data_IF_890074992784
#
_entry.id   IF_890074992784
#
_cell.length_a   1.000
_cell.length_b   1.000
_cell.length_c   1.000
_cell.angle_alpha   90.00
_cell.angle_beta   90.00
_cell.angle_gamma   90.00
#
_symmetry.space_group_name_H-M   'P 1'
#
loop_
_entity.id
_entity.type
_entity.pdbx_description
1 polymer ?
#
# COMPACT_ATOMS: atom_id res chain seq x y z
N UNK A 1 33.02 -10.87 6.04
CA UNK A 1 34.21 -11.41 5.07
C UNK A 1 34.16 -12.60 4.27
N UNK A 2 33.99 -12.72 2.89
CA UNK A 2 33.87 -14.34 2.71
C UNK A 2 35.32 -14.19 1.91
N UNK A 3 35.64 -16.05 2.25
CA UNK A 3 36.69 -16.37 1.65
C UNK A 3 36.40 -17.46 0.94
N UNK A 4 37.28 -17.58 -0.66
CA UNK A 4 37.16 -18.25 -1.47
C UNK A 4 35.74 -18.19 -1.99
N UNK A 5 35.01 -17.22 -2.03
CA UNK A 5 33.80 -17.12 -2.10
C UNK A 5 32.70 -17.50 -1.27
N UNK A 6 33.21 -18.04 -0.60
CA UNK A 6 32.16 -18.51 0.64
C UNK A 6 31.94 -17.26 1.83
N UNK A 7 30.71 -17.00 1.81
CA UNK A 7 30.45 -15.79 3.26
C UNK A 7 30.56 -16.54 4.22
N UNK A 8 31.11 -16.66 5.16
CA UNK A 8 31.12 -17.35 6.71
C UNK A 8 30.05 -16.66 7.70
N UNK A 9 29.02 -16.67 7.50
CA UNK A 9 27.61 -16.32 8.21
C UNK A 9 26.56 -15.89 7.60
N UNK A 10 25.62 -15.09 8.15
CA UNK A 10 24.20 -14.84 7.50
C UNK A 10 24.37 -13.75 6.63
N UNK A 11 23.90 -13.84 5.74
CA UNK A 11 22.82 -12.56 4.36
C UNK A 11 21.64 -12.50 5.09
N UNK A 12 21.80 -10.79 5.25
CA UNK A 12 20.90 -10.10 5.78
C UNK A 12 20.12 -8.97 4.61
N UNK A 13 18.71 -9.20 4.40
CA UNK A 13 18.18 -8.58 3.28
C UNK A 13 17.30 -7.68 4.25
N UNK A 14 17.92 -6.50 4.84
CA UNK A 14 17.44 -5.14 5.21
C UNK A 14 16.15 -4.49 4.37
N UNK A 15 14.86 -4.77 5.13
CA UNK A 15 13.77 -4.08 4.47
C UNK A 15 13.70 -2.59 4.65
N UNK A 16 13.54 -1.66 4.32
CA UNK A 16 12.98 -0.19 4.43
C UNK A 16 12.12 0.63 4.60
N UNK A 17 11.02 -0.66 4.22
CA UNK A 17 9.17 0.22 3.88
C UNK A 17 9.25 0.89 2.40
N UNK A 18 10.68 0.88 1.68
CA UNK A 18 10.00 1.43 0.32
C UNK A 18 8.85 0.92 -0.55
N UNK A 19 7.90 1.80 -0.84
CA UNK A 19 6.84 1.24 -1.27
C UNK A 19 6.59 1.29 -2.76
N UNK A 20 7.63 1.51 -3.27
CA UNK A 20 8.31 1.33 -4.99
C UNK A 20 9.06 0.55 -4.90
N UNK A 21 9.76 -0.42 -4.24
CA UNK A 21 10.65 -1.90 -4.42
C UNK A 21 10.13 -2.87 -5.55
N UNK A 22 10.51 -2.87 -6.58
CA UNK A 22 10.54 -4.40 -7.25
C UNK A 22 10.78 -5.47 -7.37
N UNK A 23 10.45 -6.66 -7.73
CA UNK A 23 10.91 -7.87 -7.71
C UNK A 23 12.72 -7.38 -8.27
N UNK A 24 12.53 -6.49 -9.86
CA UNK A 24 13.49 -6.64 -10.26
C UNK A 24 14.79 -5.54 -9.56
N UNK A 25 14.62 -4.97 -8.59
CA UNK A 25 15.54 -4.37 -7.46
C UNK A 25 15.96 -5.32 -6.77
N UNK A 26 15.29 -6.28 -6.24
CA UNK A 26 16.21 -7.56 -5.55
C UNK A 26 16.90 -8.53 -6.55
N UNK A 27 16.50 -8.66 -7.56
CA UNK A 27 17.16 -9.13 -8.71
C UNK A 27 18.42 -8.76 -8.80
N UNK A 28 18.60 -6.88 -9.35
CA UNK A 28 19.99 -6.29 -9.12
C UNK A 28 20.64 -6.37 -7.73
N UNK A 29 20.22 -6.43 -6.83
CA UNK A 29 20.88 -6.47 -5.22
C UNK A 29 21.58 -7.73 -5.35
N UNK A 30 20.71 -9.09 -5.78
CA UNK A 30 21.51 -10.29 -5.87
C UNK A 30 22.52 -10.44 -7.05
N UNK A 31 22.20 -9.89 -8.08
CA UNK A 31 23.49 -9.51 -8.97
C UNK A 31 25.11 -9.07 -8.73
N UNK A 32 24.22 -8.26 -7.85
CA UNK A 32 25.63 -7.15 -7.24
C UNK A 32 26.21 -7.93 -5.93
N UNK A 33 25.63 -8.36 -5.28
CA UNK A 33 26.30 -9.71 -4.14
C UNK A 33 26.88 -10.90 -5.18
N UNK A 34 25.95 -11.21 -6.17
CA UNK A 34 27.34 -12.27 -6.90
C UNK A 34 28.76 -11.96 -7.65
N UNK A 35 28.51 -9.93 -8.10
CA UNK A 35 29.90 -9.84 -8.46
C UNK A 35 30.70 -9.27 -7.37
N UNK A 36 30.21 -9.13 -5.93
CA UNK A 36 31.32 -8.61 -5.29
C UNK A 36 31.95 -10.17 -4.68
N UNK A 37 31.36 -11.23 -5.20
CA UNK A 37 32.28 -12.89 -5.27
C UNK A 37 31.79 -13.98 -4.17
N UNK A 38 30.42 -13.38 -3.72
CA UNK A 38 30.04 -14.37 -2.83
C UNK A 38 28.80 -15.63 -3.60
N UNK A 39 29.48 -17.02 -3.49
CA UNK A 39 29.06 -17.94 -4.24
C UNK A 39 27.96 -18.60 -3.03
N UNK A 40 28.60 -18.75 -2.29
CA UNK A 40 27.89 -19.43 -1.36
C UNK A 40 27.25 -18.63 0.10
N UNK A 41 26.82 -18.79 1.07
CA UNK A 41 26.30 -18.54 2.24
C UNK A 41 26.34 -19.62 3.25
N UNK A 42 27.44 -19.34 3.92
CA UNK A 42 27.70 -20.96 5.24
C UNK A 42 27.28 -20.15 6.06
N UNK A 43 25.90 -20.29 6.27
CA UNK A 43 24.44 -19.36 7.09
C UNK A 43 23.31 -19.41 6.56
N UNK A 44 22.40 -19.08 7.46
CA UNK A 44 20.85 -18.30 7.48
C UNK A 44 20.62 -17.12 6.16
N UNK A 45 19.81 -16.84 5.48
CA UNK A 45 19.22 -15.76 5.09
C UNK A 45 18.02 -14.87 5.67
N UNK A 46 18.61 -14.07 6.37
CA UNK A 46 17.41 -13.37 7.07
C UNK A 46 16.66 -11.83 6.83
N UNK A 47 15.78 -11.89 6.58
CA UNK A 47 14.62 -11.02 6.13
C UNK A 47 14.19 -10.14 7.30
N UNK A 48 15.13 -8.93 7.29
CA UNK A 48 14.93 -8.15 8.78
C UNK A 48 13.84 -7.09 8.54
N UNK A 49 12.72 -7.12 8.76
CA UNK A 49 11.70 -6.02 9.02
C UNK A 49 11.87 -5.25 10.19
N UNK A 50 13.05 -5.41 10.95
CA UNK A 50 13.75 -4.42 12.67
C UNK A 50 13.07 -3.12 12.15
N UNK A 51 12.59 -2.35 11.19
CA UNK A 51 12.30 -0.44 11.02
C UNK A 51 11.09 -0.58 11.73
N UNK A 52 9.85 -1.38 11.59
CA UNK A 52 8.66 -1.66 11.88
C UNK A 52 8.76 -2.94 12.58
N UNK A 53 7.43 -2.19 13.79
CA UNK A 53 7.04 -3.41 14.82
C UNK A 53 5.50 -3.43 14.62
N UNK A 54 5.23 -4.56 15.64
CA UNK A 54 3.31 -4.81 15.64
C UNK A 54 3.17 -4.53 14.31
N UNK A 55 1.62 -4.47 14.56
CA UNK A 55 0.72 -4.95 12.82
C UNK A 55 1.04 -4.06 11.72
N UNK A 56 1.36 -4.72 10.61
CA UNK A 56 1.44 -3.65 9.71
C UNK A 56 -0.21 -3.20 8.74
N UNK A 57 -1.26 -3.21 9.93
CA UNK A 57 -2.13 -2.60 9.12
C UNK A 57 -3.41 -1.74 10.62
N UNK A 58 -3.81 -0.90 10.10
CA UNK A 58 -4.24 0.46 11.35
C UNK A 58 -5.08 0.16 12.15
N UNK A 59 -5.39 0.12 13.07
CA UNK A 59 -7.01 0.63 13.58
C UNK A 59 -7.59 0.79 13.13
N UNK A 60 -9.30 0.16 13.17
CA UNK A 60 -10.31 0.76 12.61
C UNK A 60 -10.02 0.54 10.89
N UNK A 61 -9.46 0.02 9.91
CA UNK A 61 -9.30 -0.63 8.91
C UNK A 61 -10.26 -1.59 9.02
N UNK A 62 -11.43 -2.03 7.77
CA UNK A 62 -12.35 -2.67 7.61
C UNK A 62 -11.74 -4.14 7.24
N UNK A 63 -11.83 -5.11 7.78
CA UNK A 63 -11.29 -6.55 7.38
C UNK A 63 -11.45 -7.22 6.13
N UNK A 64 -12.85 -6.78 5.59
CA UNK A 64 -13.15 -6.96 4.16
C UNK A 64 -12.63 -6.81 3.06
N UNK A 65 -11.84 -5.75 3.16
CA UNK A 65 -11.19 -5.00 2.25
C UNK A 65 -9.20 -5.22 2.40
N UNK A 66 -9.36 -6.11 3.47
CA UNK A 66 -7.53 -6.27 3.47
C UNK A 66 -7.16 -7.20 2.66
N UNK A 67 -7.71 -8.22 1.41
CA UNK A 67 -7.70 -8.61 0.53
C UNK A 67 -7.28 -7.63 -0.80
N UNK A 68 -7.79 -6.45 -0.96
CA UNK A 68 -7.58 -5.64 -1.88
C UNK A 68 -6.40 -4.95 -1.99
N UNK A 69 -6.01 -4.60 -2.94
CA UNK A 69 -4.65 -4.30 -3.28
C UNK A 69 -5.05 -2.78 -3.20
N UNK A 70 -5.76 -2.10 -2.56
CA UNK A 70 -5.68 -0.98 -2.47
C UNK A 70 -5.47 -0.56 -0.87
N UNK A 71 -5.61 -1.50 -0.35
CA UNK A 71 -5.65 -1.59 1.38
C UNK A 71 -4.45 -2.74 1.94
N UNK A 72 -3.38 -3.62 1.03
CA UNK A 72 -2.30 -4.35 1.12
C UNK A 72 -1.97 -4.01 2.11
N UNK A 73 -1.48 -4.50 3.31
CA UNK A 73 -0.77 -4.17 4.70
C UNK A 73 0.75 -3.33 4.06
N UNK A 74 1.03 -2.18 4.43
CA UNK A 74 2.20 -0.91 3.61
C UNK A 74 3.23 -1.89 5.06
N UNK A 75 3.66 -3.22 4.88
CA UNK A 75 4.57 -3.74 5.68
C UNK A 75 6.08 -3.04 5.51
N UNK A 76 6.85 -3.33 6.16
CA UNK A 76 8.37 -3.20 5.98
C UNK A 76 8.76 -4.10 4.69
N UNK A 77 8.77 -5.08 4.27
CA UNK A 77 9.20 -5.56 2.83
C UNK A 77 7.58 -5.52 2.36
N UNK A 78 7.75 -5.05 1.24
CA UNK A 78 7.11 -4.34 -0.14
C UNK A 78 7.80 -5.13 -1.30
N UNK A 79 7.33 -5.31 -2.31
CA UNK A 79 7.74 -5.81 -3.37
C UNK A 79 6.56 -5.92 -4.25
N UNK A 80 6.69 -5.09 -5.76
CA UNK A 80 6.02 -4.59 -6.50
C UNK A 80 4.37 -4.47 -6.15
N UNK A 81 4.07 -3.78 -4.86
CA UNK A 81 3.55 -3.06 -4.04
C UNK A 81 2.62 -4.42 -3.26
N UNK A 82 2.84 -5.44 -2.91
CA UNK A 82 2.34 -6.32 -1.98
C UNK A 82 0.70 -6.76 -3.13
N UNK A 83 0.77 -6.85 -4.74
CA UNK A 83 -0.44 -6.75 -4.83
C UNK A 83 0.39 -7.86 -6.55
N UNK A 84 -0.85 -8.88 -6.30
CA UNK A 84 -0.65 -9.99 -7.68
C UNK A 84 -1.91 -10.24 -8.31
N UNK A 85 -1.87 -10.82 -9.14
CA UNK A 85 -3.03 -10.98 -10.19
C UNK A 85 -3.52 -12.33 -10.40
N UNK A 86 -4.43 -13.03 -10.22
CA UNK A 86 -4.75 -14.37 -10.76
C UNK A 86 -5.74 -13.97 -12.14
N UNK A 87 -6.21 -15.12 -12.64
CA UNK A 87 -7.40 -15.68 -13.45
C UNK A 87 -8.27 -16.40 -13.27
N UNK A 88 -9.67 -16.09 -13.02
CA UNK A 88 -10.00 -17.39 -12.67
C UNK A 88 -11.53 -17.76 -13.77
N UNK A 89 -11.04 -19.13 -13.93
CA UNK A 89 -12.15 -19.97 -15.03
C UNK A 89 -13.44 -20.43 -14.83
N UNK A 90 -14.41 -20.29 -15.34
CA UNK A 90 -15.37 -21.00 -15.23
C UNK A 90 -15.24 -22.39 -15.58
N UNK A 91 -15.82 -23.84 -15.38
CA UNK A 91 -15.74 -24.96 -15.53
C UNK A 91 -16.42 -25.05 -16.83
N UNK A 92 -16.27 -25.98 -17.75
CA UNK A 92 -16.77 -26.02 -19.18
C UNK A 92 -18.19 -26.59 -18.65
N UNK A 93 -18.36 -27.89 -17.76
CA UNK A 93 -19.32 -28.56 -16.75
C UNK A 93 -20.04 -27.81 -15.87
N UNK A 94 -20.85 -27.18 -15.38
CA UNK A 94 -21.76 -26.57 -14.45
C UNK A 94 -21.74 -27.68 -13.26
N UNK A 95 -21.07 -27.36 -12.71
CA UNK A 95 -21.20 -28.34 -11.16
C UNK A 95 -19.65 -28.38 -10.59
N UNK A 96 -18.72 -28.36 -11.69
CA UNK A 96 -17.26 -28.80 -11.62
C UNK A 96 -16.32 -27.48 -10.94
N UNK A 97 -15.09 -27.72 -9.98
CA UNK A 97 -14.86 -26.40 -9.39
C UNK A 97 -14.34 -25.78 -10.88
N UNK A 98 -14.33 -24.40 -10.54
CA UNK A 98 -13.67 -23.60 -11.20
C UNK A 98 -12.41 -23.26 -10.65
N UNK A 99 -11.34 -23.42 -11.91
CA UNK A 99 -10.15 -23.12 -12.05
C UNK A 99 -9.23 -21.97 -11.86
N UNK A 100 -7.84 -21.78 -11.00
CA UNK A 100 -7.26 -20.93 -10.81
C UNK A 100 -6.07 -20.72 -11.99
N UNK A 101 -5.57 -19.62 -12.37
CA UNK A 101 -4.39 -19.60 -13.32
C UNK A 101 -3.47 -18.19 -12.54
N UNK A 102 -2.73 -18.37 -11.98
CA UNK A 102 -1.52 -17.63 -11.75
C UNK A 102 0.13 -17.62 -11.79
N UNK A 103 0.44 -16.43 -12.19
CA UNK A 103 2.03 -16.98 -12.66
C UNK A 103 2.89 -17.31 -11.67
N UNK A 104 4.05 -18.34 -12.46
CA UNK A 104 4.68 -19.17 -11.13
C UNK A 104 5.66 -18.54 -10.92
N UNK A 105 5.85 -17.14 -10.95
CA UNK A 105 6.61 -16.01 -10.37
C UNK A 105 6.22 -15.17 -9.29
N UNK A 106 5.02 -15.73 -8.65
CA UNK A 106 4.67 -15.02 -7.78
C UNK A 106 4.53 -16.28 -6.53
N UNK A 107 5.26 -16.19 -5.20
CA UNK A 107 5.01 -17.13 -4.59
C UNK A 107 4.08 -16.86 -3.64
N UNK A 108 3.14 -17.63 -4.23
CA UNK A 108 1.54 -17.48 -3.52
C UNK A 108 1.39 -18.94 -3.84
N UNK A 109 0.37 -19.46 -2.65
CA UNK A 109 -0.60 -20.53 -3.18
C UNK A 109 -2.29 -20.60 -3.12
N UNK A 110 -2.48 -20.33 -4.40
CA UNK A 110 -3.93 -20.56 -4.52
C UNK A 110 -5.09 -22.06 -4.41
N UNK A 111 -5.55 -22.17 -4.02
CA UNK A 111 -6.92 -23.12 -3.86
C UNK A 111 -8.34 -22.67 -4.55
N UNK A 112 -8.90 -23.42 -5.22
CA UNK A 112 -10.29 -23.47 -5.55
C UNK A 112 -11.67 -23.86 -4.98
N UNK A 113 -11.80 -23.74 -4.36
CA UNK A 113 -13.68 -24.15 -3.98
C UNK A 113 -14.90 -23.69 -4.72
N UNK A 114 -14.70 -22.87 -5.73
CA UNK A 114 -15.36 -22.48 -6.52
C UNK A 114 -16.83 -23.13 -7.02
N UNK A 115 -17.30 -23.57 -7.37
CA UNK A 115 -18.87 -23.97 -8.31
C UNK A 115 -18.84 -23.23 -9.14
N UNK A 116 -18.53 -23.71 -10.23
CA UNK A 116 -19.40 -23.33 -11.84
C UNK A 116 -20.83 -23.78 -11.77
N UNK A 117 -21.97 -22.09 -11.82
CA UNK A 117 -22.89 -22.28 -11.94
C UNK A 117 -23.65 -22.27 -13.35
N UNK A 118 -24.47 -23.19 -13.90
CA UNK A 118 -25.17 -22.87 -15.19
C UNK A 118 -25.69 -21.22 -15.42
N UNK A 119 -25.75 -21.14 -16.57
CA UNK A 119 -25.82 -19.52 -17.20
C UNK A 119 -27.80 -19.50 -16.36
N UNK A 120 -27.65 -18.12 -15.90
CA UNK A 120 -29.10 -18.05 -15.08
C UNK A 120 -29.56 -19.16 -14.17
N UNK A 121 -28.88 -19.15 -13.35
CA UNK A 121 -29.16 -20.34 -12.01
C UNK A 121 -29.64 -19.61 -10.92
N UNK A 122 -30.71 -19.76 -10.46
CA UNK A 122 -31.26 -18.84 -9.21
C UNK A 122 -30.03 -19.01 -7.79
N UNK A 123 -29.23 -19.75 -7.85
CA UNK A 123 -28.06 -19.72 -6.70
C UNK A 123 -27.89 -18.64 -7.00
N UNK A 124 -27.33 -17.92 -7.77
CA UNK A 124 -26.32 -16.77 -8.56
C UNK A 124 -26.53 -15.87 -7.67
N UNK A 125 -28.30 -15.22 -7.41
CA UNK A 125 -28.85 -14.12 -6.26
C UNK A 125 -28.11 -14.19 -5.22
N UNK A 126 -27.47 -15.36 -4.46
CA UNK A 126 -26.96 -15.39 -3.12
C UNK A 126 -25.92 -16.22 -2.71
N UNK A 127 -25.51 -17.04 -3.86
CA UNK A 127 -24.07 -17.71 -4.14
C UNK A 127 -22.65 -15.93 -3.97
N UNK A 128 -22.51 -15.61 -2.75
CA UNK A 128 -21.24 -15.12 -2.84
C UNK A 128 -19.76 -15.67 -3.60
N UNK A 129 -18.65 -14.70 -4.36
CA UNK A 129 -17.73 -15.43 -4.71
C UNK A 129 -16.62 -14.44 -3.87
N UNK A 130 -15.87 -15.27 -2.69
CA UNK A 130 -15.33 -15.05 -1.83
C UNK A 130 -13.93 -15.10 -1.98
N UNK A 131 -12.70 -14.46 -1.02
CA UNK A 131 -11.49 -15.12 -0.94
C UNK A 131 -10.68 -15.36 0.61
N UNK A 132 -10.24 -16.44 1.05
CA UNK A 132 -9.99 -16.52 2.26
C UNK A 132 -8.49 -16.63 2.41
N UNK A 133 -7.88 -15.28 2.72
CA UNK A 133 -6.58 -15.50 3.19
C UNK A 133 -6.30 -16.62 4.43
N UNK A 134 -5.27 -17.22 4.03
CA UNK A 134 -4.47 -18.38 5.13
C UNK A 134 -3.15 -17.57 5.63
N UNK A 135 -2.20 -18.40 6.51
CA UNK A 135 -0.96 -18.32 6.52
C UNK A 135 -0.05 -18.78 5.03
N UNK A 136 1.19 -17.37 5.77
CA UNK A 136 1.88 -17.79 4.60
C UNK A 136 1.66 -17.69 2.71
N UNK A 137 0.82 -16.48 2.54
CA UNK A 137 0.32 -16.44 1.31
C UNK A 137 -0.83 -17.34 0.84
N UNK A 138 -1.30 -18.42 1.41
CA UNK A 138 -2.40 -19.10 0.95
C UNK A 138 -3.99 -18.12 0.84
N UNK A 139 -4.62 -18.66 -0.62
CA UNK A 139 -5.87 -17.80 -0.63
C UNK A 139 -6.52 -18.53 -1.23
N UNK A 140 -7.56 -18.90 -0.70
CA UNK A 140 -8.97 -20.12 -0.78
C UNK A 140 -10.05 -19.42 -1.84
N UNK A 141 -10.72 -19.54 -2.89
CA UNK A 141 -11.61 -19.14 -3.45
C UNK A 141 -12.79 -19.89 -3.18
N UNK A 142 -13.71 -19.61 -2.44
CA UNK A 142 -15.04 -19.96 -2.45
C UNK A 142 -15.67 -19.48 -2.97
N UNK A 143 -17.10 -20.29 -2.69
CA UNK A 143 -18.72 -19.71 -3.22
C UNK A 143 -19.24 -20.24 -4.57
N UNK A 144 -19.50 -19.37 -5.49
CA UNK A 144 -20.03 -19.11 -6.97
C UNK A 144 -19.35 -18.28 -7.78
N UNK A 145 -19.33 -19.19 -9.20
CA UNK A 145 -18.77 -18.49 -10.61
C UNK A 145 -19.77 -18.98 -11.57
N UNK A 146 -20.81 -17.92 -11.98
CA UNK A 146 -22.03 -18.20 -13.15
C UNK A 146 -20.74 -18.66 -14.34
N UNK A 147 -21.00 -19.56 -15.14
CA UNK A 147 -20.31 -19.81 -16.31
C UNK A 147 -20.27 -18.95 -16.93
N UNK A 148 -18.60 -17.77 -17.56
CA UNK A 148 -18.37 -16.61 -18.80
C UNK A 148 -17.72 -18.09 -19.85
N UNK A 149 -17.20 -16.97 -20.59
CA UNK A 149 -16.35 -17.14 -22.27
C UNK A 149 -15.16 -16.40 -21.66
N UNK A 150 -15.04 -15.50 -21.00
CA UNK A 150 -13.90 -15.06 -20.68
C UNK A 150 -13.33 -15.25 -19.20
N UNK A 151 -12.29 -15.29 -19.17
CA UNK A 151 -11.70 -15.21 -17.48
C UNK A 151 -11.88 -14.17 -16.32
N UNK A 152 -12.08 -14.20 -15.54
CA UNK A 152 -12.59 -13.45 -14.28
C UNK A 152 -11.16 -12.70 -13.88
N UNK A 153 -10.73 -11.59 -14.02
CA UNK A 153 -9.41 -11.29 -13.46
C UNK A 153 -9.75 -10.23 -12.37
N UNK A 154 -8.63 -11.09 -10.94
CA UNK A 154 -8.58 -10.85 -9.92
C UNK A 154 -7.59 -10.03 -9.13
N UNK A 155 -7.45 -9.41 -8.31
CA UNK A 155 -6.05 -8.53 -7.73
C UNK A 155 -6.22 -8.69 -6.20
N UNK A 156 -5.44 -9.47 -5.56
CA UNK A 156 -5.10 -9.22 -4.23
C UNK A 156 -3.97 -8.85 -3.49
N UNK A 157 -4.17 -8.55 -2.48
CA UNK A 157 -3.05 -8.06 -1.45
C UNK A 157 -2.51 -9.32 -0.96
N UNK A 158 -1.15 -8.97 -0.27
CA UNK A 158 -0.36 -10.27 0.06
C UNK A 158 -0.62 -9.84 1.42
N UNK A 159 -0.67 -11.07 2.14
CA UNK A 159 -0.63 -10.60 3.65
C UNK A 159 0.11 -10.72 4.53
N UNK A 160 1.49 -11.30 3.96
CA UNK A 160 2.27 -11.48 4.80
C UNK A 160 3.71 -11.12 3.50
N UNK A 161 4.20 -9.86 3.75
CA UNK A 161 4.81 -9.14 2.60
C UNK A 161 6.33 -9.95 3.44
N UNK A 162 7.45 -10.00 4.40
CA UNK A 162 8.33 -10.91 4.90
C UNK A 162 8.32 -12.45 4.03
N UNK A 163 7.78 -12.89 4.32
CA UNK A 163 7.58 -14.34 3.52
C UNK A 163 7.38 -14.79 1.95
N UNK A 164 6.94 -13.32 1.64
CA UNK A 164 6.63 -13.00 -0.01
C UNK A 164 7.65 -12.23 -0.75
N UNK A 165 8.95 -11.50 0.12
CA UNK A 165 9.81 -10.83 0.03
C UNK A 165 11.21 -11.94 0.08
N UNK A 166 10.65 -12.66 1.30
CA UNK A 166 11.62 -13.83 1.23
C UNK A 166 11.87 -14.99 0.17
N UNK A 167 10.54 -15.36 -0.09
CA UNK A 167 10.28 -16.26 -1.23
C UNK A 167 10.91 -15.66 -2.66
N UNK A 168 10.65 -14.67 -2.55
CA UNK A 168 11.17 -13.83 -4.12
C UNK A 168 12.97 -13.57 -4.13
N UNK A 169 13.40 -13.27 -2.53
CA UNK A 169 14.95 -13.38 -2.50
C UNK A 169 15.50 -14.59 -2.59
N UNK A 170 14.49 -16.06 -2.49
CA UNK A 170 15.00 -17.23 -2.51
C UNK A 170 15.43 -17.55 -3.92
N UNK A 171 14.09 -17.15 -4.81
CA UNK A 171 14.17 -17.47 -5.90
C UNK A 171 15.25 -16.88 -6.89
N UNK A 172 16.08 -15.49 -6.21
CA UNK A 172 16.41 -14.29 -7.24
C UNK A 172 18.12 -15.45 -6.98
N UNK A 173 18.33 -15.67 -5.60
CA UNK A 173 19.56 -16.41 -5.59
C UNK A 173 20.11 -17.55 -6.02
N UNK A 174 18.45 -17.87 -5.99
CA UNK A 174 19.12 -19.48 -6.63
C UNK A 174 19.23 -19.53 -8.60
N UNK A 175 18.41 -18.21 -8.47
CA UNK A 175 18.74 -17.90 -10.45
C UNK A 175 20.17 -17.24 -10.52
N UNK A 176 20.83 -16.92 -9.06
CA UNK A 176 21.86 -16.36 -9.61
C UNK A 176 23.36 -17.57 -9.26
N UNK A 177 23.01 -18.96 -8.83
CA UNK A 177 23.37 -19.70 -8.68
C UNK A 177 24.24 -19.45 -7.28
N UNK A 178 23.52 -19.14 -5.81
CA UNK A 178 24.22 -18.41 -4.87
C UNK A 178 23.36 -19.91 -4.06
N UNK A 179 24.26 -20.69 -3.22
CA UNK A 179 23.75 -21.64 -2.42
C UNK A 179 24.08 -21.33 -1.00
N UNK A 180 23.08 -21.59 -0.30
CA UNK A 180 22.93 -21.30 1.46
C UNK A 180 23.01 -22.69 2.30
N UNK A 181 23.34 -22.66 3.32
CA UNK A 181 23.42 -24.16 4.22
C UNK A 181 22.39 -24.32 5.12
N UNK A 182 21.62 -22.99 5.53
CA UNK A 182 20.67 -22.28 6.63
C UNK A 182 19.52 -22.43 6.06
N UNK A 183 18.30 -21.84 7.19
CA UNK A 183 17.11 -21.39 6.16
C UNK A 183 16.98 -20.08 6.06
N UNK A 184 15.61 -19.88 5.56
CA UNK A 184 15.24 -18.15 5.17
C UNK A 184 14.33 -18.26 7.09
N UNK A 185 15.05 -16.64 7.36
CA UNK A 185 14.91 -16.44 9.11
C UNK A 185 14.12 -15.25 8.78
N UNK A 186 12.72 -15.11 9.58
CA UNK A 186 12.48 -13.30 9.98
C UNK A 186 13.33 -12.57 11.28
N UNK A 187 13.89 -11.71 10.88
CA UNK A 187 14.49 -10.81 11.80
C UNK A 187 13.95 -9.45 12.18
N UNK A 188 13.57 -9.17 13.46
CA UNK A 188 11.99 -8.66 13.83
C UNK A 188 12.59 -7.85 14.56
N UNK A 189 13.86 -7.95 15.95
CA UNK A 189 14.48 -6.88 16.50
C UNK A 189 15.31 -5.94 15.87
N UNK A 190 16.00 -4.98 16.43
CA UNK A 190 16.81 -3.98 16.23
C UNK A 190 18.24 -4.55 16.33
N UNK A 191 18.97 -4.37 15.51
CA UNK A 191 20.29 -4.75 15.28
C UNK A 191 21.53 -4.18 14.87
N UNK A 192 22.49 -4.23 14.74
CA UNK A 192 23.71 -3.44 14.25
C UNK A 192 23.80 -4.03 12.97
N UNK A 193 23.62 -2.95 12.09
CA UNK A 193 23.98 -3.32 10.40
C UNK A 193 25.17 -3.96 10.39
N UNK A 194 25.63 -5.00 9.70
CA UNK A 194 26.50 -5.66 9.24
C UNK A 194 26.76 -4.82 7.51
N UNK A 195 28.06 -5.23 7.30
CA UNK A 195 28.68 -4.66 5.74
C UNK A 195 27.82 -4.28 4.55
N UNK A 196 27.20 -3.68 3.66
CA UNK A 196 26.54 -3.51 3.38
C UNK A 196 27.12 -3.51 1.83
N UNK A 197 26.70 -4.60 1.30
CA UNK A 197 26.82 -5.28 -0.38
C UNK A 197 26.22 -4.60 -1.42
N UNK A 198 25.35 -4.50 -1.03
CA UNK A 198 24.15 -3.97 -2.18
C UNK A 198 22.75 -3.37 -1.66
N UNK A 199 22.49 -2.35 -2.49
CA UNK A 199 21.40 -1.20 -1.70
C UNK A 199 20.34 -1.05 -2.81
N UNK A 200 19.27 -0.36 -2.97
CA UNK A 200 18.32 0.47 -2.97
C UNK A 200 17.63 1.23 -2.64
N UNK A 201 17.62 2.92 -2.98
CA UNK A 201 16.94 3.72 -2.71
C UNK A 201 15.65 4.30 -3.65
N UNK A 202 14.73 4.33 -2.66
CA UNK A 202 13.39 4.94 -3.82
C UNK A 202 13.96 6.24 -4.41
N UNK A 203 12.52 6.80 -4.89
CA UNK A 203 13.03 8.48 -5.35
C UNK A 203 12.72 9.36 -4.37
N UNK A 204 13.54 10.53 -4.21
CA UNK A 204 12.67 11.58 -3.40
C UNK A 204 11.36 11.62 -2.72
N UNK A 205 11.65 11.84 -1.34
CA UNK A 205 10.26 12.00 -0.90
C UNK A 205 9.29 12.74 -1.36
N UNK A 206 9.83 14.23 -1.43
CA UNK A 206 8.72 14.80 -2.51
C UNK A 206 7.99 14.07 -3.61
N UNK A 207 8.68 13.36 -4.58
CA UNK A 207 8.18 12.63 -6.22
C UNK A 207 7.06 11.75 -5.43
N UNK A 208 7.65 11.32 -4.11
CA UNK A 208 6.62 10.03 -3.64
C UNK A 208 5.52 10.72 -2.55
N UNK A 209 5.60 11.54 -2.40
CA UNK A 209 4.74 12.62 -2.08
C UNK A 209 3.95 13.42 -3.38
N UNK A 210 4.37 13.62 -3.98
CA UNK A 210 3.52 14.01 -5.46
C UNK A 210 2.83 13.00 -5.80
N UNK A 211 3.42 11.63 -5.84
CA UNK A 211 2.50 10.60 -6.67
C UNK A 211 1.13 10.29 -5.38
N UNK A 212 1.43 10.15 -3.81
CA UNK A 212 0.58 9.97 -2.80
C UNK A 212 -0.54 11.05 -3.02
N UNK A 213 -0.06 12.57 -3.05
CA UNK A 213 -1.44 12.91 -2.95
C UNK A 213 -2.30 13.04 -4.77
N UNK A 214 -1.52 13.31 -6.04
CA UNK A 214 -2.27 12.97 -7.15
C UNK A 214 -3.14 11.54 -7.22
N UNK A 215 -2.36 10.78 -7.03
CA UNK A 215 -3.26 9.27 -6.86
C UNK A 215 -3.83 8.58 -5.71
N UNK A 216 -3.69 9.38 -4.69
CA UNK A 216 -4.42 9.24 -3.49
C UNK A 216 -3.86 7.45 -3.19
N UNK A 217 -2.52 7.30 -3.18
CA UNK A 217 -1.87 6.11 -2.69
C UNK A 217 -1.73 5.55 -1.69
N UNK A 218 -2.35 4.82 -1.25
CA UNK A 218 -2.32 4.54 0.37
C UNK A 218 -1.05 3.81 0.83
N UNK A 219 -0.20 3.13 0.05
CA UNK A 219 1.01 2.36 0.22
C UNK A 219 1.92 3.76 0.93
N UNK A 220 2.38 4.33 -0.26
CA UNK A 220 2.52 5.50 0.36
C UNK A 220 2.24 6.10 1.31
N UNK A 221 1.29 6.77 1.64
CA UNK A 221 0.91 7.07 3.00
C UNK A 221 1.67 6.48 4.19
N UNK A 222 0.77 5.14 4.11
CA UNK A 222 1.15 4.52 5.43
C UNK A 222 2.54 4.16 5.98
N UNK A 223 3.33 3.62 4.35
CA UNK A 223 5.04 3.36 5.27
C UNK A 223 5.42 4.96 5.27
N UNK A 224 5.32 6.02 4.85
CA UNK A 224 5.72 7.53 5.52
C UNK A 224 5.09 7.70 6.97
N UNK A 225 3.82 7.43 6.84
CA UNK A 225 3.22 7.57 8.10
C UNK A 225 4.15 6.36 9.60
N UNK A 226 4.13 5.72 9.18
CA UNK A 226 5.22 4.39 10.14
C UNK A 226 6.58 5.47 10.44
N UNK A 227 7.06 5.69 8.96
CA UNK A 227 8.78 6.11 8.98
C UNK A 227 8.60 7.28 9.88
N UNK A 228 7.65 8.09 9.53
CA UNK A 228 7.51 9.26 10.53
C UNK A 228 7.92 9.26 12.33
N UNK A 229 7.04 8.66 12.59
CA UNK A 229 7.36 7.57 13.65
C UNK A 229 8.33 6.98 14.26
N UNK A 230 9.36 6.48 13.59
CA UNK A 230 10.53 6.08 13.62
C UNK A 230 11.53 7.05 13.65
N UNK A 231 11.43 7.71 12.63
CA UNK A 231 12.55 9.08 12.32
C UNK A 231 12.51 9.55 13.42
N UNK A 232 11.17 10.13 14.13
CA UNK A 232 11.05 11.00 15.01
C UNK A 232 11.40 10.38 16.60
N UNK A 233 11.09 9.47 17.20
CA UNK A 233 11.58 8.45 18.05
C UNK A 233 12.82 7.89 18.59
N UNK A 234 13.28 7.06 17.59
CA UNK A 234 14.17 5.98 17.02
C UNK A 234 13.73 5.07 17.82
N UNK A 235 12.93 4.49 17.31
CA UNK A 235 12.22 2.99 17.83
C UNK A 235 11.43 2.28 16.40
N UNK A 236 11.52 1.40 16.36
CA UNK A 236 10.65 0.35 15.31
C UNK A 236 9.20 1.24 15.26
N UNK A 237 8.89 1.67 14.02
CA UNK A 237 7.74 2.43 13.80
C UNK A 237 6.06 1.24 13.26
N UNK A 238 5.59 2.41 14.74
CA UNK A 238 4.23 1.61 14.33
C UNK A 238 3.45 2.32 14.07
N UNK A 239 1.36 2.24 14.12
CA UNK A 239 1.17 3.13 14.38
C UNK A 239 0.33 4.26 15.16
N UNK A 240 0.84 4.04 16.28
CA UNK A 240 0.65 4.67 17.50
C UNK A 240 2.02 5.82 17.46
N UNK A 241 3.22 5.26 17.32
CA UNK A 241 4.14 6.38 17.11
C UNK A 241 4.43 7.44 16.07
N UNK A 242 3.65 6.75 14.64
CA UNK A 242 3.02 8.06 13.56
C UNK A 242 2.44 9.08 14.33
N UNK A 243 1.25 8.29 15.16
CA UNK A 243 0.46 9.12 15.24
C UNK A 243 0.95 10.26 15.94
N UNK A 244 1.41 9.74 17.26
CA UNK A 244 2.19 10.92 18.39
C UNK A 244 2.73 11.52 17.47
N UNK A 245 3.80 11.32 16.46
CA UNK A 245 4.92 12.13 15.53
C UNK A 245 3.78 12.90 15.23
N UNK A 246 3.10 12.71 14.34
CA UNK A 246 2.48 13.43 13.25
C UNK A 246 2.01 15.06 14.10
N UNK A 247 1.43 14.52 15.11
CA UNK A 247 0.69 15.80 16.20
C UNK A 247 1.33 16.33 16.96
N UNK A 248 2.79 15.66 17.40
CA UNK A 248 3.63 16.46 18.14
C UNK A 248 4.06 17.63 17.18
N UNK A 249 4.51 16.79 15.27
CA UNK A 249 5.13 17.89 14.51
C UNK A 249 3.87 18.73 13.90
N UNK A 250 3.06 18.89 13.80
CA UNK A 250 1.77 19.66 13.63
C UNK A 250 1.68 20.59 14.61
N UNK A 251 1.93 20.26 16.20
CA UNK A 251 1.75 21.02 16.75
C UNK A 251 2.93 22.31 17.39
N UNK A 252 4.06 21.56 17.19
CA UNK A 252 5.72 21.84 17.37
C UNK A 252 6.28 22.99 16.40
N UNK A 253 6.12 22.29 14.55
CA UNK A 253 6.43 23.15 14.18
C UNK A 253 5.52 24.10 13.19
N UNK A 254 4.06 23.28 12.82
CA UNK A 254 3.33 24.26 12.30
C UNK A 254 2.58 25.09 12.55
N UNK A 255 2.46 25.15 14.72
CA UNK A 255 1.73 25.80 15.44
C UNK A 255 0.31 25.47 15.43
N UNK A 256 -0.13 23.97 14.66
CA UNK A 256 -1.62 23.64 14.61
C UNK A 256 -1.54 22.58 16.00
N UNK A 257 -2.07 23.15 16.98
CA UNK A 257 -2.74 22.52 17.82
C UNK A 257 -4.48 21.45 17.72
N UNK A 258 -4.05 20.56 17.26
CA UNK A 258 -5.40 19.43 16.86
C UNK A 258 -6.34 19.11 17.82
N UNK A 259 -5.72 19.76 19.25
CA UNK A 259 -6.99 19.19 20.13
C UNK A 259 -7.56 17.68 20.26
N UNK A 260 -8.60 17.21 20.17
CA UNK A 260 -9.28 15.98 20.39
C UNK A 260 -9.45 15.28 19.00
N UNK A 261 -8.69 16.01 18.04
CA UNK A 261 -8.69 14.98 16.56
C UNK A 261 -7.88 13.23 16.87
N UNK A 262 -8.62 12.89 15.96
CA UNK A 262 -7.63 11.20 16.31
C UNK A 262 -6.92 10.96 14.63
N UNK A 263 -5.61 10.40 14.69
CA UNK A 263 -5.11 10.30 13.73
C UNK A 263 -4.29 8.90 14.02
N UNK A 264 -5.23 7.63 12.84
CA UNK A 264 -5.18 6.39 13.19
C UNK A 264 -4.01 5.93 12.33
N UNK A 265 -4.13 6.35 10.91
CA UNK A 265 -3.21 6.29 9.76
C UNK A 265 -2.23 7.54 8.96
N UNK A 266 -1.90 7.56 8.01
CA UNK A 266 -1.83 8.42 7.11
C UNK A 266 -2.19 8.63 5.69
N UNK A 267 -3.12 7.18 5.29
CA UNK A 267 -4.12 7.27 3.97
C UNK A 267 -5.08 7.61 4.32
N UNK A 268 -6.20 7.61 5.47
CA UNK A 268 -7.35 7.57 5.95
C UNK A 268 -8.25 6.59 6.22
N UNK A 269 -7.73 5.58 5.62
CA UNK A 269 -8.20 4.48 5.81
C UNK A 269 -8.72 3.83 6.84
N UNK A 270 -8.52 3.78 7.90
CA UNK A 270 -9.21 3.91 9.45
C UNK A 270 -10.38 4.46 9.39
N UNK A 271 -11.50 3.83 9.79
CA UNK A 271 -12.52 4.33 10.39
C UNK A 271 -12.33 5.59 11.42
N UNK A 272 -11.29 5.22 12.28
CA UNK A 272 -11.14 5.62 13.62
C UNK A 272 -10.35 7.19 13.43
N UNK A 273 -10.32 7.76 11.97
CA UNK A 273 -9.99 9.11 11.68
C UNK A 273 -10.66 9.95 11.65
N UNK A 274 -10.90 11.21 12.91
CA UNK A 274 -11.58 12.33 13.43
C UNK A 274 -11.05 13.35 13.66
N UNK A 275 -11.33 14.61 12.52
CA UNK A 275 -10.88 15.63 12.54
C UNK A 275 -11.72 16.59 11.85
N UNK A 276 -11.85 17.84 12.64
CA UNK A 276 -13.13 18.78 12.15
C UNK A 276 -11.95 19.83 11.06
N UNK A 277 -13.53 20.23 10.03
CA UNK A 277 -13.02 20.75 8.83
C UNK A 277 -12.03 22.15 9.40
N UNK A 278 -12.40 22.63 10.37
CA UNK A 278 -11.51 24.02 11.30
C UNK A 278 -10.02 23.51 11.68
N UNK A 279 -10.05 22.29 12.03
CA UNK A 279 -8.31 21.60 11.74
C UNK A 279 -7.52 21.80 10.79
N UNK A 280 -8.28 21.03 9.57
CA UNK A 280 -7.68 20.65 8.56
C UNK A 280 -7.59 22.06 7.74
N UNK A 281 -8.19 23.11 7.96
CA UNK A 281 -8.07 24.68 7.93
C UNK A 281 -6.86 24.91 8.05
N UNK A 282 -6.43 25.29 9.64
CA UNK A 282 -4.98 25.32 9.81
C UNK A 282 -3.84 24.83 9.16
N UNK A 283 -3.76 23.27 8.79
CA UNK A 283 -3.20 22.72 8.31
C UNK A 283 -3.30 23.42 6.66
N UNK A 284 -4.19 23.51 6.20
CA UNK A 284 -4.09 24.23 4.93
C UNK A 284 -3.54 25.41 4.76
N UNK A 285 -3.88 26.35 6.02
CA UNK A 285 -3.61 27.79 5.99
C UNK A 285 -1.71 27.64 6.28
N UNK A 286 -1.37 27.00 7.00
CA UNK A 286 0.17 26.84 7.12
C UNK A 286 0.54 26.26 5.84
N UNK A 287 0.37 25.61 5.47
CA UNK A 287 0.75 25.21 3.49
C UNK A 287 0.81 25.84 3.25
N UNK A 288 -0.22 27.00 2.56
CA UNK A 288 -0.64 28.22 1.94
C UNK A 288 0.89 29.05 2.30
N UNK A 289 0.83 29.64 3.48
CA UNK A 289 1.41 30.47 4.19
C UNK A 289 3.20 30.15 3.48
N UNK A 290 3.82 28.89 3.88
CA UNK A 290 5.23 28.39 3.47
C UNK A 290 5.20 27.47 2.14
N UNK A 291 4.33 27.70 1.14
CA UNK A 291 4.13 26.77 -0.27
C UNK A 291 5.52 27.18 -0.95
N UNK A 292 6.31 28.64 -0.84
CA UNK A 292 7.61 28.42 -1.52
C UNK A 292 8.38 27.71 -0.91
N UNK A 293 8.35 27.22 0.36
CA UNK A 293 9.28 26.41 0.90
C UNK A 293 8.82 24.89 0.92
N UNK A 294 7.53 24.76 0.86
CA UNK A 294 7.38 23.51 0.85
C UNK A 294 7.38 22.71 -0.98
N UNK A 295 7.05 23.82 -1.31
CA UNK A 295 6.17 23.46 -3.05
C UNK A 295 5.14 22.34 -2.91
N UNK A 296 3.99 22.59 -2.28
CA UNK A 296 2.95 21.56 -1.92
C UNK A 296 2.20 21.52 -2.59
N UNK A 297 1.45 22.59 -2.87
CA UNK A 297 0.03 23.37 -4.02
C UNK A 297 0.39 22.15 -4.84
N UNK A 298 1.40 22.38 -5.66
CA UNK A 298 1.67 21.85 -7.03
C UNK A 298 1.57 20.05 -7.04
N UNK A 299 1.66 19.68 -5.91
CA UNK A 299 1.75 17.94 -5.47
C UNK A 299 -0.01 17.67 -5.41
N UNK A 300 -0.97 18.95 -5.08
CA UNK A 300 -2.13 18.38 -5.22
C UNK A 300 -2.89 18.36 -6.58
N UNK A 301 -3.63 17.09 -6.86
CA UNK A 301 -4.57 17.08 -8.37
C UNK A 301 -4.95 18.41 -8.63
N UNK A 302 -5.04 18.63 -9.54
CA UNK A 302 -5.69 19.74 -10.53
C UNK A 302 -6.65 20.12 -11.18
N UNK A 303 -7.85 20.46 -10.85
CA UNK A 303 -8.97 19.97 -11.50
C UNK A 303 -8.94 20.26 -12.95
N UNK A 304 -9.20 19.42 -13.74
CA UNK A 304 -9.44 19.31 -15.44
C UNK A 304 -8.04 18.71 -15.85
N UNK A 305 -6.88 18.58 -15.18
CA UNK A 305 -5.95 18.76 -15.94
C UNK A 305 -5.32 16.96 -15.24
N UNK A 306 -5.16 16.71 -13.79
CA UNK A 306 -4.33 15.16 -13.41
C UNK A 306 -5.07 14.95 -12.08
N UNK A 307 -4.30 13.87 -11.54
CA UNK A 307 -5.01 13.11 -10.22
C UNK A 307 -6.78 12.72 -10.81
N UNK A 308 -6.90 12.54 -9.30
CA UNK A 308 -8.29 12.67 -9.13
C UNK A 308 -9.14 13.57 -9.62
N UNK A 309 -8.88 14.34 -9.72
CA UNK A 309 -9.24 15.93 -10.15
C UNK A 309 -9.57 16.08 -11.51
N UNK A 310 -8.50 15.02 -12.62
CA UNK A 310 -8.94 15.03 -14.00
C UNK A 310 -9.93 15.42 -14.89
N UNK A 311 -11.14 14.83 -13.70
CA UNK A 311 -12.63 14.72 -14.63
C UNK A 311 -13.30 14.49 -13.32
N UNK A 312 -13.82 16.14 -12.50
CA UNK A 312 -14.91 16.04 -11.54
C UNK A 312 -15.92 16.70 -11.80
N UNK A 313 -16.91 16.54 -12.56
CA UNK A 313 -18.18 16.87 -13.02
C UNK A 313 -18.74 18.32 -12.75
N UNK A 314 -18.47 18.50 -10.92
CA UNK A 314 -19.22 19.06 -10.70
C UNK A 314 -18.05 20.23 -10.66
N UNK A 315 -16.89 19.96 -10.54
CA UNK A 315 -16.11 20.96 -10.69
C UNK A 315 -15.69 21.70 -12.14
N UNK A 316 -15.75 20.76 -13.06
CA UNK A 316 -15.64 21.24 -14.75
C UNK A 316 -17.11 22.11 -14.46
N UNK A 317 -18.33 21.68 -14.51
CA UNK A 317 -19.35 22.45 -14.78
C UNK A 317 -19.26 23.78 -13.88
N UNK A 318 -18.89 23.73 -12.55
CA UNK A 318 -18.61 25.50 -11.91
C UNK A 318 -17.67 26.35 -12.87
N UNK A 319 -16.94 25.60 -13.60
CA UNK A 319 -16.02 26.58 -14.90
C UNK A 319 -14.79 26.88 -13.77
N UNK A 320 -14.63 25.74 -12.97
CA UNK A 320 -13.28 26.39 -12.20
C UNK A 320 -11.99 25.26 -12.46
N UNK A 321 -11.85 24.28 -13.76
CA UNK A 321 -11.14 23.89 -14.00
C UNK A 321 -10.05 24.58 -14.36
N UNK A 322 -8.43 24.25 -13.90
CA UNK A 322 -7.40 25.22 -13.64
C UNK A 322 -7.69 25.78 -12.79
N UNK A 323 -8.49 26.23 -11.62
CA UNK A 323 -8.52 26.82 -10.27
C UNK A 323 -8.79 25.88 -9.26
N UNK A 324 -8.80 25.16 -9.48
CA UNK A 324 -9.01 24.51 -7.85
C UNK A 324 -7.55 23.65 -8.32
N UNK A 325 -7.00 23.47 -6.54
CA UNK A 325 -5.80 22.38 -6.19
C UNK A 325 -6.31 21.52 -4.80
N UNK A 326 -6.98 20.49 -4.70
CA UNK A 326 -7.19 19.84 -4.04
C UNK A 326 -6.88 18.25 -4.09
N UNK A 327 -7.37 17.70 -2.79
CA UNK A 327 -7.01 16.61 -2.39
C UNK A 327 -8.75 16.05 -1.66
N UNK A 328 -8.72 14.93 -2.89
CA UNK A 328 -9.84 13.83 -2.87
C UNK A 328 -10.14 12.73 -1.54
N UNK A 329 -10.90 12.83 -1.14
CA UNK A 329 -11.24 11.83 0.32
C UNK A 329 -12.67 11.17 -0.17
N UNK A 330 -12.51 9.69 -0.53
CA UNK A 330 -13.41 9.04 -0.71
C UNK A 330 -13.38 7.57 -0.32
N UNK A 331 -14.41 7.04 0.27
CA UNK A 331 -14.65 6.18 0.79
C UNK A 331 -16.41 5.62 0.81
N UNK A 332 -16.90 4.40 1.24
CA UNK A 332 -18.16 4.22 1.16
C UNK A 332 -18.97 5.24 1.58
N UNK A 333 -19.59 5.55 1.68
CA UNK A 333 -20.71 6.92 1.61
C UNK A 333 -19.89 8.39 2.62
N UNK A 334 -18.81 8.82 1.55
CA UNK A 334 -17.97 10.25 2.40
C UNK A 334 -17.16 10.37 0.89
N UNK A 335 -17.78 11.12 0.57
CA UNK A 335 -16.85 12.02 -0.62
C UNK A 335 -16.56 14.04 0.04
N UNK A 336 -15.27 13.51 0.45
CA UNK A 336 -14.32 15.25 1.01
C UNK A 336 -13.74 15.22 -0.40
N UNK A 337 -13.44 16.79 0.02
CA UNK A 337 -12.71 17.90 -0.52
C UNK A 337 -11.86 18.77 0.21
N UNK A 338 -10.44 18.85 0.42
CA UNK A 338 -9.76 19.81 0.64
C UNK A 338 -8.58 20.37 0.32
N UNK A 339 -8.73 21.94 0.17
CA UNK A 339 -7.87 22.28 -0.60
C UNK A 339 -7.48 23.67 -1.24
N UNK A 340 -7.08 24.41 -2.49
CA UNK A 340 -7.47 25.23 -2.49
C UNK A 340 -7.83 25.72 -3.96
N UNK A 341 -8.12 26.97 -3.55
CA UNK A 341 -9.48 27.41 -5.33
C UNK A 341 -8.74 29.01 -5.54
N UNK A 342 -8.92 29.41 -6.70
CA UNK A 342 -8.40 30.58 -7.35
C UNK A 342 -9.56 31.41 -7.38
N UNK A 343 -9.78 32.36 -6.96
CA UNK A 343 -11.71 32.81 -7.29
C UNK A 343 -11.57 33.66 -8.57
N UNK A 344 -12.48 34.92 -9.05
CA UNK A 344 -12.36 35.48 -10.14
C UNK A 344 -11.65 37.04 -9.95
N UNK A 345 -11.45 37.14 -8.69
CA UNK A 345 -10.65 38.07 -8.44
C UNK A 345 -9.49 37.61 -8.07
N UNK A 346 -8.59 36.67 -8.44
CA UNK A 346 -7.68 35.93 -8.42
C UNK A 346 -7.00 35.66 -6.51
N UNK A 347 -7.75 35.89 -5.78
CA UNK A 347 -7.72 35.39 -4.17
C UNK A 347 -7.55 33.74 -4.73
N UNK A 348 -6.84 33.21 -3.69
CA UNK A 348 -6.81 32.27 -3.12
C UNK A 348 -7.35 31.71 -1.98
N UNK A 349 -8.16 30.87 -2.10
CA UNK A 349 -9.33 30.81 -0.71
C UNK A 349 -8.71 29.37 -0.60
N UNK A 350 -8.26 28.75 0.74
CA UNK A 350 -8.44 27.42 1.24
C UNK A 350 -10.14 26.90 1.28
N UNK A 351 -10.26 25.85 1.74
CA UNK A 351 -11.42 25.27 1.74
C UNK A 351 -11.54 23.72 2.07
N UNK A 352 -12.41 23.36 3.23
CA UNK A 352 -12.66 21.97 3.51
C UNK A 352 -14.05 21.77 3.19
N UNK A 353 -14.40 20.85 2.66
CA UNK A 353 -15.51 20.01 2.08
C UNK A 353 -15.44 18.47 2.99
N UNK A 354 -16.36 18.10 3.94
CA UNK A 354 -16.89 17.25 4.42
C UNK A 354 -17.37 16.50 4.21
N UNK A 355 -18.18 15.75 3.33
CA UNK A 355 -19.40 15.35 3.25
C UNK A 355 -19.75 13.47 3.54
N UNK A 356 -20.36 13.14 4.34
CA UNK A 356 -20.78 11.84 5.17
C UNK A 356 -21.66 11.18 5.39
N UNK A 357 -21.96 9.82 5.08
CA UNK A 357 -23.60 9.45 5.26
C UNK A 357 -24.72 9.71 3.96
N UNK A 358 -23.42 9.80 3.09
CA UNK A 358 -24.11 9.92 1.49
C UNK A 358 -24.41 8.34 1.51
N UNK A 359 -25.64 8.39 0.76
CA UNK A 359 -26.06 6.61 0.42
C UNK A 359 -27.44 6.91 -0.94
N UNK A 360 -27.32 5.50 -1.34
CA UNK A 360 -28.62 6.27 -2.95
C UNK A 360 -29.02 4.85 -2.30
N UNK A 361 -30.48 4.68 -3.37
CA UNK A 361 -31.29 3.58 -2.69
C UNK A 361 -30.40 2.68 -3.43
N UNK A 362 -30.38 0.71 -3.29
CA UNK A 362 -29.37 0.13 -4.17
C UNK A 362 -31.00 -0.34 -4.90
N UNK A 363 -30.87 -0.13 -6.31
CA UNK A 363 -31.87 -0.55 -7.22
C UNK A 363 -32.04 -2.25 -6.57
N UNK A 364 -32.98 -2.39 -6.06
CA UNK A 364 -33.50 -4.08 -6.18
C UNK A 364 -33.81 -3.99 -7.85
N UNK A 365 -33.56 -4.99 -7.87
CA UNK A 365 -33.82 -5.92 -9.45
C UNK A 365 -35.64 -5.87 -9.71
N UNK A 366 -36.09 -5.50 -9.87
CA UNK A 366 -37.91 -5.87 -9.88
C UNK A 366 -37.65 -6.88 -11.09
#
# INVERSE_FOLDING_TARGET
>A
MWENGVLKGDLVARFGADPTLKRQDIRNMVATLKKSGVNQIDGNVLIDTSIFASHDKAPGWPWNDMTQCFSAPPAAAIVDRNCFSVSLYSAPKPGDMAFIRVASYYPVTMFSQVRTLPRGSAEAQYCELDVVPGDLNRFTLTGCLPQRSEPLPLAFAVQDGASYAGAILKDELKQAGITWSGTLLRQTQVNEPGTVVASKQSAPLHDLLKIMLKKSDNMIADTVFRMIGHARFNVPGTWRAGSDAVRQILRQQAGVDIGNTIIADGSGLSRHNLIAPATMMQVLQYIAQHDNELNFISMLPLAGYDGSLQYRAGLHQAGVDGKVSAKTGSLQGVYNLAGFITTASGQRMAFVQYLSGYAVETCGSA
#
